data_IF_222241949304
#
_entry.id   IF_222241949304
#
_cell.length_a   1.000
_cell.length_b   1.000
_cell.length_c   1.000
_cell.angle_alpha   90.00
_cell.angle_beta   90.00
_cell.angle_gamma   90.00
#
_symmetry.space_group_name_H-M   'P 1'
#
loop_
_entity.id
_entity.type
_entity.pdbx_description
1 polymer ?
#
# COMPACT_ATOMS: atom_id res chain seq x y z
N UNK A 1 8.80 14.33 -4.33
CA UNK A 1 8.04 15.02 -5.38
C UNK A 1 8.68 15.23 -6.39
N UNK A 2 9.08 15.77 -7.41
CA UNK A 2 9.42 16.49 -8.78
C UNK A 2 9.83 17.94 -8.19
N UNK A 3 11.06 18.48 -8.06
CA UNK A 3 11.29 19.75 -7.54
C UNK A 3 11.06 20.79 -8.75
N UNK A 4 9.64 21.26 -8.54
CA UNK A 4 9.32 22.17 -9.06
C UNK A 4 9.54 23.13 -9.90
N UNK A 5 10.84 23.91 -9.15
CA UNK A 5 12.10 24.90 -9.50
C UNK A 5 13.28 24.24 -11.04
N UNK A 6 13.26 22.82 -10.70
CA UNK A 6 13.86 22.31 -12.17
C UNK A 6 12.90 22.80 -13.47
N UNK A 7 11.55 22.52 -13.24
CA UNK A 7 10.75 22.25 -14.31
C UNK A 7 10.39 23.84 -14.61
N UNK A 8 10.43 24.56 -13.64
CA UNK A 8 10.48 26.32 -13.51
C UNK A 8 11.51 26.68 -14.77
N UNK A 9 13.13 26.10 -14.70
CA UNK A 9 13.51 26.68 -15.25
C UNK A 9 13.69 25.83 -16.48
N UNK A 10 13.51 24.61 -16.89
CA UNK A 10 13.87 24.03 -18.08
C UNK A 10 12.80 24.82 -19.22
N UNK A 11 11.61 25.57 -18.60
CA UNK A 11 10.66 26.45 -18.87
C UNK A 11 10.74 27.66 -19.12
N UNK A 12 11.67 27.96 -19.23
CA UNK A 12 11.98 29.63 -19.47
C UNK A 12 11.31 30.64 -17.96
N UNK A 13 11.58 29.99 -17.05
CA UNK A 13 10.60 30.61 -15.52
C UNK A 13 9.52 30.58 -15.56
N UNK A 14 8.85 30.11 -16.57
CA UNK A 14 7.14 29.91 -16.05
C UNK A 14 6.48 29.68 -15.43
N UNK A 15 5.35 30.53 -15.05
CA UNK A 15 4.82 30.87 -13.60
C UNK A 15 4.51 29.45 -12.89
N UNK A 16 4.53 29.34 -11.42
CA UNK A 16 4.54 28.48 -10.82
C UNK A 16 3.63 28.79 -9.67
N UNK A 17 2.30 27.62 -10.25
CA UNK A 17 1.08 27.71 -9.42
C UNK A 17 1.20 27.00 -8.13
N UNK A 18 1.03 26.62 -7.15
CA UNK A 18 1.50 25.93 -6.02
C UNK A 18 -0.32 26.16 -5.13
N UNK A 19 -0.46 24.35 -5.40
CA UNK A 19 -1.29 24.56 -4.68
C UNK A 19 -1.55 23.28 -3.12
N UNK A 20 -1.81 24.00 -2.30
CA UNK A 20 -1.45 23.16 -0.72
C UNK A 20 -2.52 21.89 -0.86
N UNK A 21 -1.71 21.01 -0.63
CA UNK A 21 -1.95 19.96 0.01
C UNK A 21 -2.66 19.76 1.10
N UNK A 22 -3.73 18.84 1.14
CA UNK A 22 -4.61 18.70 2.79
C UNK A 22 -3.93 17.66 2.97
N UNK A 23 -2.67 17.29 4.02
CA UNK A 23 -2.18 16.49 4.75
C UNK A 23 -2.41 16.47 5.97
N UNK A 24 -3.28 15.35 6.32
CA UNK A 24 -2.87 15.23 8.25
C UNK A 24 -1.62 14.49 8.69
N UNK A 25 -1.25 15.03 9.60
CA UNK A 25 -0.14 14.19 10.34
C UNK A 25 -0.12 13.15 10.18
N UNK A 26 0.96 12.28 10.21
CA UNK A 26 1.22 11.10 10.37
C UNK A 26 2.36 10.88 11.08
N UNK A 27 2.21 9.66 11.60
CA UNK A 27 2.78 9.17 12.57
C UNK A 27 3.80 7.64 11.78
N UNK A 28 5.09 7.67 12.24
CA UNK A 28 5.80 6.84 11.32
C UNK A 28 6.67 5.78 12.44
N UNK A 29 7.09 4.82 12.16
CA UNK A 29 6.78 3.39 12.63
C UNK A 29 8.05 2.69 12.18
N UNK A 30 8.85 2.11 12.95
CA UNK A 30 10.16 1.24 12.05
C UNK A 30 9.63 0.17 12.65
N UNK A 31 10.64 -0.95 12.42
CA UNK A 31 10.91 -2.39 13.34
C UNK A 31 11.96 -1.60 13.31
N UNK A 32 12.42 -2.50 14.77
CA UNK A 32 13.54 -2.31 15.60
C UNK A 32 14.66 -3.15 14.61
N UNK A 33 14.90 -4.00 13.81
CA UNK A 33 15.83 -4.38 13.58
C UNK A 33 15.38 -4.81 11.79
N UNK A 34 16.13 -5.12 10.69
CA UNK A 34 16.03 -5.41 9.22
C UNK A 34 15.56 -6.88 9.67
N UNK A 35 14.40 -6.69 8.82
CA UNK A 35 13.02 -8.02 8.97
C UNK A 35 13.93 -8.87 7.44
N UNK A 36 14.40 -9.82 7.45
CA UNK A 36 14.72 -10.60 6.23
C UNK A 36 13.97 -11.26 5.01
N UNK A 37 12.59 -11.48 5.96
CA UNK A 37 11.11 -11.71 5.11
C UNK A 37 10.09 -10.71 5.37
N UNK A 38 9.97 -9.74 4.76
CA UNK A 38 9.69 -8.60 5.08
C UNK A 38 8.12 -8.78 4.52
N UNK A 39 7.44 -9.72 3.62
CA UNK A 39 6.20 -10.56 3.20
C UNK A 39 5.51 -10.60 4.41
N UNK A 40 6.30 -11.83 5.42
CA UNK A 40 5.63 -11.92 6.88
C UNK A 40 6.16 -11.01 7.60
N UNK A 41 6.76 -10.24 7.61
CA UNK A 41 6.39 -9.34 8.85
C UNK A 41 5.34 -8.34 8.52
N UNK A 42 5.13 -7.54 6.89
CA UNK A 42 3.84 -7.02 6.68
C UNK A 42 2.62 -7.91 6.59
N UNK A 43 2.60 -8.77 6.28
CA UNK A 43 0.97 -9.70 6.45
C UNK A 43 0.91 -9.52 8.38
N UNK A 44 1.97 -10.16 9.05
CA UNK A 44 1.72 -10.09 10.88
C UNK A 44 1.21 -8.79 11.01
N UNK A 45 2.06 -7.78 10.56
CA UNK A 45 1.70 -6.04 10.83
C UNK A 45 0.19 -5.54 10.34
N UNK A 46 -0.61 -6.40 8.99
CA UNK A 46 -1.76 -5.94 8.73
C UNK A 46 -2.53 -6.71 9.85
N UNK A 47 -2.49 -7.83 10.15
CA UNK A 47 -3.23 -8.80 11.32
C UNK A 47 -3.14 -8.15 12.56
N UNK A 48 -2.27 -7.75 12.99
CA UNK A 48 -1.82 -6.93 14.19
C UNK A 48 -3.04 -5.91 14.67
N UNK A 49 -2.55 -4.95 13.63
CA UNK A 49 -3.27 -3.70 13.01
C UNK A 49 -4.63 -4.15 12.98
N UNK A 50 -5.36 -4.97 12.82
CA UNK A 50 -6.42 -5.65 12.90
C UNK A 50 -7.11 -5.68 14.02
N UNK A 51 -6.62 -6.80 14.84
CA UNK A 51 -7.15 -6.72 15.82
C UNK A 51 -6.16 -6.19 17.30
N UNK A 52 -5.61 -5.06 17.40
CA UNK A 52 -5.06 -4.37 18.39
C UNK A 52 -5.89 -2.65 18.32
N UNK A 53 -5.70 -2.41 16.90
CA UNK A 53 -5.99 -1.18 17.05
C UNK A 53 -7.51 -0.54 16.97
N UNK A 54 -7.73 0.29 18.28
CA UNK A 54 -9.76 0.24 18.35
C UNK A 54 -9.90 1.56 17.19
N UNK A 55 -9.19 2.05 16.42
CA UNK A 55 -9.71 3.13 15.43
C UNK A 55 -9.61 2.58 14.06
N UNK A 56 -11.10 2.87 13.66
CA UNK A 56 -11.63 2.40 12.31
C UNK A 56 -10.56 2.82 10.97
N UNK A 57 -10.45 2.65 10.18
CA UNK A 57 -9.73 3.00 8.85
C UNK A 57 -9.79 1.71 8.07
N UNK A 58 -9.23 2.11 7.11
CA UNK A 58 -8.69 0.97 5.98
C UNK A 58 -7.12 1.37 5.86
N UNK A 59 -6.72 0.00 5.41
CA UNK A 59 -5.19 0.02 5.54
C UNK A 59 -4.71 -0.09 3.90
N UNK A 60 -3.82 0.33 3.57
CA UNK A 60 -3.13 0.08 2.72
C UNK A 60 -1.61 -0.51 2.96
N UNK A 61 -1.58 -1.63 2.72
CA UNK A 61 0.19 -2.49 2.06
C UNK A 61 0.46 -2.25 0.74
N UNK A 62 1.86 -2.06 0.61
CA UNK A 62 2.61 -1.96 -0.66
C UNK A 62 3.11 -3.39 -1.09
N UNK A 63 3.60 -3.89 -1.86
CA UNK A 63 3.99 -5.15 -1.97
C UNK A 63 4.22 -5.48 -3.94
N UNK A 64 5.60 -6.20 -4.07
CA UNK A 64 6.29 -5.94 -5.30
C UNK A 64 5.97 -6.78 -6.55
N UNK A 65 4.71 -7.48 -6.65
CA UNK A 65 4.43 -8.03 -7.82
C UNK A 65 2.96 -8.86 -7.25
N UNK A 66 2.38 -9.07 -8.53
CA UNK A 66 0.79 -9.98 -8.51
C UNK A 66 0.69 -11.37 -7.50
N UNK A 67 2.15 -12.26 -8.12
CA UNK A 67 2.20 -13.78 -7.36
C UNK A 67 1.83 -13.08 -5.70
N UNK A 68 2.90 -12.32 -5.51
CA UNK A 68 3.12 -12.13 -3.82
C UNK A 68 1.75 -11.32 -3.49
N UNK A 69 1.11 -10.37 -3.86
CA UNK A 69 0.06 -9.78 -3.27
C UNK A 69 -1.19 -11.09 -3.05
N UNK A 70 -1.59 -12.03 -3.92
CA UNK A 70 -2.65 -12.74 -4.08
C UNK A 70 -2.20 -13.93 -3.34
N UNK A 71 -0.92 -13.88 -2.90
CA UNK A 71 -0.17 -14.47 -1.72
C UNK A 71 -0.57 -14.34 -0.26
N UNK A 72 -0.30 -12.53 -0.93
CA UNK A 72 -0.34 -12.48 0.80
C UNK A 72 -1.79 -12.08 1.17
N UNK A 73 -3.08 -12.21 0.12
CA UNK A 73 -4.54 -11.48 0.07
C UNK A 73 -4.97 -13.24 1.15
N UNK A 74 -4.72 -14.34 0.47
CA UNK A 74 -4.86 -15.80 0.87
C UNK A 74 -4.48 -15.94 2.13
N UNK A 75 -3.37 -15.27 2.54
CA UNK A 75 -2.61 -15.77 3.89
C UNK A 75 -3.47 -14.37 4.91
N UNK A 76 -3.79 -14.03 4.62
CA UNK A 76 -4.30 -12.64 5.53
C UNK A 76 -5.57 -12.98 5.65
N UNK A 77 -6.36 -13.43 4.85
CA UNK A 77 -8.18 -13.96 4.70
C UNK A 77 -8.03 -15.10 6.07
N UNK A 78 -7.01 -16.29 5.84
CA UNK A 78 -7.08 -17.30 6.42
C UNK A 78 -6.66 -17.53 8.01
N UNK A 79 -6.00 -16.15 8.34
CA UNK A 79 -5.04 -15.96 9.71
C UNK A 79 -6.22 -15.49 10.38
N UNK A 80 -7.06 -14.42 9.36
CA UNK A 80 -7.99 -13.36 10.24
C UNK A 80 -9.43 -14.29 10.55
N UNK A 81 -9.89 -15.65 9.62
CA UNK A 81 -11.00 -16.32 9.67
C UNK A 81 -10.27 -17.35 10.86
N UNK A 82 -9.01 -18.01 11.09
CA UNK A 82 -9.04 -18.79 12.46
C UNK A 82 -8.78 -17.70 13.79
N UNK A 83 -8.59 -16.09 13.69
CA UNK A 83 -8.71 -15.87 14.98
C UNK A 83 -10.35 -15.90 16.02
N UNK A 84 -11.44 -16.13 15.00
CA UNK A 84 -12.40 -16.68 15.84
C UNK A 84 -13.38 -15.58 15.67
N UNK A 85 -14.34 -15.47 16.20
CA UNK A 85 -15.80 -14.45 15.59
C UNK A 85 -15.61 -12.69 16.31
N UNK A 86 -14.88 -12.91 17.40
CA UNK A 86 -14.63 -11.86 18.20
C UNK A 86 -14.06 -10.50 17.36
N UNK A 87 -13.69 -11.57 16.63
CA UNK A 87 -12.49 -10.71 15.25
C UNK A 87 -13.45 -9.94 13.84
N UNK A 88 -13.31 -8.67 13.93
CA UNK A 88 -14.28 -7.78 13.03
C UNK A 88 -13.87 -8.95 11.34
N UNK A 89 -14.87 -8.12 10.82
CA UNK A 89 -14.02 -9.39 9.18
C UNK A 89 -12.93 -7.89 8.60
N UNK A 90 -11.92 -8.73 7.83
CA UNK A 90 -11.63 -8.26 6.44
C UNK A 90 -11.81 -8.33 5.21
N UNK A 91 -12.11 -7.74 4.57
CA UNK A 91 -11.86 -7.67 2.89
C UNK A 91 -10.66 -7.31 2.23
N UNK A 92 -9.73 -8.12 1.81
CA UNK A 92 -8.56 -8.07 1.16
C UNK A 92 -8.70 -8.15 -0.10
N UNK A 93 -8.39 -6.38 -0.74
CA UNK A 93 -8.45 -6.27 -2.05
C UNK A 93 -7.25 -6.32 -2.87
N UNK A 94 -6.63 -6.85 -3.85
CA UNK A 94 -5.58 -6.49 -4.68
C UNK A 94 -5.82 -6.24 -5.75
N UNK A 95 -4.39 -4.78 -5.88
CA UNK A 95 -4.89 -4.44 -7.02
C UNK A 95 -3.78 -3.40 -7.86
N UNK A 96 -3.64 -4.15 -8.94
CA UNK A 96 -1.84 -4.20 -9.74
C UNK A 96 -2.47 -3.27 -11.30
N UNK A 97 -1.33 -3.40 -11.95
CA UNK A 97 -1.73 -2.28 -13.40
C UNK A 97 -2.29 -2.97 -14.46
N UNK A 98 -2.09 -4.63 -14.31
CA UNK A 98 -2.36 -5.30 -15.44
C UNK A 98 -3.97 -5.73 -15.40
N UNK A 99 -5.19 -5.30 -13.96
CA UNK A 99 -6.30 -5.65 -13.77
C UNK A 99 -6.83 -4.66 -14.49
N UNK A 100 -8.31 -5.42 -15.34
CA UNK A 100 -9.11 -4.26 -15.91
C UNK A 100 -9.73 -2.81 -15.00
N UNK A 101 -10.25 -2.06 -15.31
CA UNK A 101 -10.48 -0.74 -15.19
C UNK A 101 -11.84 -0.86 -13.71
N UNK A 102 -12.94 -1.62 -13.87
CA UNK A 102 -13.87 -2.42 -13.74
C UNK A 102 -13.30 -2.98 -12.10
N UNK A 103 -12.06 -3.99 -12.60
CA UNK A 103 -11.56 -4.56 -10.99
C UNK A 103 -10.96 -3.45 -10.45
N UNK A 104 -10.38 -2.58 -10.77
CA UNK A 104 -9.41 -1.47 -9.76
C UNK A 104 -10.49 -0.82 -9.29
N UNK A 105 -11.50 -0.27 -10.08
CA UNK A 105 -12.84 0.14 -9.13
C UNK A 105 -13.01 -0.53 -7.32
N UNK A 106 -13.00 -1.65 -7.61
CA UNK A 106 -13.08 -2.47 -6.25
C UNK A 106 -12.23 -1.66 -4.94
N UNK A 107 -11.44 -0.99 -5.24
CA UNK A 107 -10.70 -0.94 -3.75
C UNK A 107 -11.75 0.60 -3.36
N UNK A 108 -12.66 1.08 -4.13
CA UNK A 108 -14.14 2.15 -3.62
C UNK A 108 -14.58 1.02 -3.32
N UNK A 109 -14.67 0.01 -2.92
CA UNK A 109 -16.26 -1.13 -2.10
C UNK A 109 -15.88 -0.31 -0.97
N UNK A 110 -16.89 -0.22 0.18
CA UNK A 110 -16.82 0.21 1.69
C UNK A 110 -16.11 -1.36 2.47
N UNK A 111 -15.94 -0.96 3.51
CA UNK A 111 -15.15 -1.86 4.30
C UNK A 111 -16.99 -3.17 5.22
N UNK A 112 -16.22 -4.24 4.96
CA UNK A 112 -17.72 -4.95 6.21
C UNK A 112 -17.88 -4.16 7.35
N UNK A 113 -19.26 -4.40 7.51
CA UNK A 113 -19.93 -3.80 8.67
C UNK A 113 -19.51 -4.25 9.93
N UNK A 114 -19.29 -3.22 11.25
CA UNK A 114 -19.08 -4.40 12.32
C UNK A 114 -19.94 -5.04 12.54
N UNK A 115 -19.26 -5.88 13.91
CA UNK A 115 -20.17 -6.83 14.36
C UNK A 115 -20.98 -6.65 15.61
N UNK A 116 -22.16 -7.61 15.13
CA UNK A 116 -22.99 -7.05 16.37
C UNK A 116 -22.43 -6.93 18.20
N UNK A 117 -21.34 -7.21 18.09
CA UNK A 117 -20.09 -7.17 19.55
C UNK A 117 -19.12 -6.06 19.64
N UNK A 118 -19.39 -5.04 18.63
CA UNK A 118 -18.68 -4.23 18.29
C UNK A 118 -17.19 -4.23 17.81
N UNK A 119 -16.66 -5.29 17.24
CA UNK A 119 -15.38 -5.45 16.43
C UNK A 119 -15.28 -4.85 15.30
N UNK A 120 -14.14 -4.26 14.85
CA UNK A 120 -14.56 -3.40 13.16
C UNK A 120 -14.25 -3.88 12.10
N UNK A 121 -15.43 -4.58 11.21
CA UNK A 121 -15.14 -4.82 10.28
C UNK A 121 -14.10 -3.73 9.04
N UNK A 122 -13.29 -4.19 8.50
CA UNK A 122 -12.20 -3.31 8.07
C UNK A 122 -11.85 -3.77 6.57
N UNK A 123 -11.38 -2.83 5.51
CA UNK A 123 -10.55 -3.37 4.44
C UNK A 123 -9.24 -2.77 4.33
N UNK A 124 -8.48 -3.92 3.67
CA UNK A 124 -7.35 -3.92 3.12
C UNK A 124 -6.94 -3.62 1.47
N UNK A 125 -6.40 -2.71 1.20
CA UNK A 125 -5.83 -2.89 0.32
C UNK A 125 -4.64 -3.18 -0.11
N UNK A 126 -4.11 -3.93 -0.93
CA UNK A 126 -2.94 -4.92 -1.02
C UNK A 126 -2.65 -4.11 -2.59
N UNK A 127 -1.43 -3.31 -3.02
CA UNK A 127 -1.27 -2.86 -3.64
C UNK A 127 0.12 -2.97 -4.33
N UNK A 128 0.67 -2.33 -5.56
CA UNK A 128 2.00 -2.02 -6.00
C UNK A 128 2.36 -0.70 -5.67
N UNK A 129 3.54 0.08 -6.76
CA UNK A 129 3.43 2.02 -6.57
C UNK A 129 2.48 2.70 -6.95
N UNK A 130 1.50 1.49 -7.96
CA UNK A 130 0.53 2.41 -8.77
C UNK A 130 -0.59 2.89 -7.43
N UNK A 131 -0.56 2.60 -6.17
CA UNK A 131 -2.03 3.54 -5.26
C UNK A 131 -0.57 4.63 -5.07
N UNK A 132 0.28 4.82 -5.16
CA UNK A 132 1.14 5.63 -4.64
C UNK A 132 0.84 7.42 -5.41
N UNK A 133 0.48 7.12 -6.72
CA UNK A 133 0.07 8.23 -7.65
C UNK A 133 -0.89 8.27 -8.64
N UNK A 134 -1.48 7.30 -8.04
CA UNK A 134 -3.44 7.08 -9.81
C UNK A 134 -4.31 6.74 -9.07
N UNK A 135 -4.02 6.53 -7.46
CA UNK A 135 -5.22 6.18 -7.22
C UNK A 135 -5.73 7.00 -6.00
N UNK A 136 -6.94 7.92 -5.98
CA UNK A 136 -7.33 8.64 -5.12
C UNK A 136 -8.40 7.16 -4.17
N UNK A 137 -7.68 6.96 -2.89
CA UNK A 137 -8.92 5.99 -1.78
C UNK A 137 -8.76 6.96 -0.66
N UNK A 138 -10.02 6.76 -0.41
CA UNK A 138 -11.01 7.28 0.93
C UNK A 138 -10.82 6.45 1.87
N UNK A 139 -10.07 6.69 3.17
CA UNK A 139 -10.04 6.06 4.23
C UNK A 139 -9.32 5.39 5.04
N UNK A 140 -8.37 5.66 4.19
CA UNK A 140 -7.03 4.35 4.68
C UNK A 140 -6.06 5.49 5.55
N UNK A 141 -6.17 4.63 7.05
CA UNK A 141 -5.76 5.46 7.87
C UNK A 141 -4.51 4.86 8.58
N UNK A 142 -3.67 3.82 7.81
CA UNK A 142 -2.70 3.13 7.93
C UNK A 142 -2.00 2.83 6.76
N UNK A 143 -1.08 3.00 6.49
CA UNK A 143 -0.09 2.58 5.37
C UNK A 143 1.23 1.38 6.12
N UNK A 144 1.34 0.31 5.77
CA UNK A 144 2.35 -0.19 5.58
C UNK A 144 2.86 -0.78 4.60
N UNK A 145 4.48 -0.45 4.76
CA UNK A 145 5.62 -0.07 3.48
C UNK A 145 6.94 -0.88 3.44
N UNK A 146 7.06 -2.11 3.19
CA UNK A 146 8.11 -3.06 3.20
C UNK A 146 9.42 -2.29 2.88
N UNK A 147 9.35 -1.21 2.06
CA UNK A 147 10.42 -0.13 1.23
C UNK A 147 11.00 -0.93 0.02
N UNK A 148 10.45 -1.98 -0.64
CA UNK A 148 10.57 -2.74 -2.02
C UNK A 148 9.59 -2.45 -3.08
N UNK A 149 10.12 -1.91 -4.23
CA UNK A 149 8.90 -1.85 -5.60
C UNK A 149 10.19 -2.08 -7.13
N UNK A 150 9.15 -3.18 -7.97
CA UNK A 150 9.75 -3.53 -8.57
C UNK A 150 10.18 -2.59 -9.98
N UNK A 151 11.21 -2.09 -10.28
CA UNK A 151 12.07 -1.24 -10.77
C UNK A 151 12.84 -1.64 -12.26
N UNK A 152 12.42 -1.39 -13.31
CA UNK A 152 13.21 -1.31 -14.49
C UNK A 152 14.48 -1.03 -14.11
N UNK A 153 15.54 -1.88 -14.46
CA UNK A 153 17.01 -1.75 -14.62
C UNK A 153 17.59 -2.21 -15.96
N UNK A 154 18.33 -0.75 -16.74
CA UNK A 154 19.03 -1.17 -17.62
C UNK A 154 20.57 -1.66 -17.82
N UNK A 155 21.17 -2.47 -18.35
CA UNK A 155 22.64 -2.23 -18.10
C UNK A 155 23.54 -2.30 -19.13
N UNK A 156 24.03 -1.41 -19.41
CA UNK A 156 24.57 -0.56 -21.09
C UNK A 156 25.50 -1.44 -21.03
N UNK A 157 26.58 -1.80 -20.18
CA UNK A 157 27.56 -3.10 -20.29
C UNK A 157 27.35 -4.32 -21.46
N UNK A 158 25.61 -5.06 -21.03
CA UNK A 158 25.29 -5.51 -21.86
C UNK A 158 23.89 -5.58 -22.74
N UNK A 159 23.73 -3.95 -22.60
CA UNK A 159 22.73 -4.05 -23.37
C UNK A 159 21.02 -4.87 -22.92
N UNK A 160 21.28 -5.03 -21.59
CA UNK A 160 19.65 -5.79 -21.41
C UNK A 160 19.61 -4.92 -20.46
N UNK A 161 17.51 -5.14 -20.17
CA UNK A 161 17.11 -4.79 -19.67
C UNK A 161 16.03 -5.69 -18.63
N UNK A 162 15.95 -5.52 -17.36
CA UNK A 162 15.67 -6.72 -16.36
C UNK A 162 14.85 -5.75 -15.39
N UNK A 163 13.29 -6.40 -14.81
CA UNK A 163 12.80 -6.35 -13.73
C UNK A 163 13.73 -6.78 -12.60
N UNK A 164 14.00 -5.69 -11.33
CA UNK A 164 15.08 -5.91 -10.41
C UNK A 164 14.17 -5.50 -8.80
N UNK A 165 13.73 -6.04 -8.01
CA UNK A 165 13.00 -5.49 -6.23
C UNK A 165 14.10 -4.51 -5.54
N UNK A 166 14.85 -3.49 -6.09
CA UNK A 166 15.48 -2.51 -5.39
C UNK A 166 14.89 -2.05 -4.05
N UNK A 167 15.05 -1.21 -3.12
CA UNK A 167 14.59 -0.76 -2.22
C UNK A 167 13.92 0.67 -2.69
N UNK A 168 13.41 1.32 -2.34
CA UNK A 168 12.83 2.47 -2.59
C UNK A 168 13.13 3.56 -2.16
N UNK A 169 13.14 4.82 -2.69
CA UNK A 169 13.93 5.76 -2.41
C UNK A 169 12.97 6.96 -1.14
N UNK A 170 13.58 8.09 -0.60
CA UNK A 170 13.02 8.21 0.16
C UNK A 170 12.15 9.85 -0.08
N UNK A 171 11.81 9.76 -1.83
CA UNK A 171 11.34 10.72 -2.07
C UNK A 171 9.96 10.95 -2.43
#
# INVERSE_FOLDING_TARGET
>A
TLGAGKFQQYFEDAPLMNVPGRTHPVEIFYTPEPERDYLEAAIRTVIQIHMCEEIAGDRLLFLTGQEEMEGACKRIKREINNLGPEIGDLKCISVYSTLPPNVQQRILESPPPNKPKGAIGRKVVVSTNIAETSLTMDGEVFVIDPGFAKQKVYNPSIRVESMLVPPISKA
#
